data_IF_028595451677
#
_entry.id   IF_028595451677
#
_cell.length_a   1.000
_cell.length_b   1.000
_cell.length_c   1.000
_cell.angle_alpha   90.00
_cell.angle_beta   90.00
_cell.angle_gamma   90.00
#
_symmetry.space_group_name_H-M   'P 1'
#
loop_
_entity.id
_entity.type
_entity.pdbx_description
1 polymer ?
#
# COMPACT_ATOMS: atom_id res chain seq x y z
N UNK A 1 -18.46 2.92 12.58
CA UNK A 1 -18.27 2.83 11.29
C UNK A 1 -16.75 2.03 11.51
N UNK A 2 -16.56 1.12 10.77
CA UNK A 2 -15.39 0.33 10.38
C UNK A 2 -14.10 1.39 9.82
N UNK A 3 -12.95 1.34 9.94
CA UNK A 3 -11.83 1.96 9.20
C UNK A 3 -10.86 1.33 8.63
N UNK A 4 -10.50 1.16 7.28
CA UNK A 4 -9.45 0.53 6.77
C UNK A 4 -7.83 1.59 6.53
N UNK A 5 -7.16 1.03 7.55
CA UNK A 5 -5.44 1.87 7.10
C UNK A 5 -4.67 1.12 6.09
N UNK A 6 -5.08 1.98 5.26
CA UNK A 6 -4.41 1.03 4.13
C UNK A 6 -2.41 1.92 3.47
N UNK A 7 -1.76 1.05 3.40
CA UNK A 7 -0.38 2.03 3.50
C UNK A 7 0.62 0.87 3.33
N UNK A 8 1.96 1.68 3.21
CA UNK A 8 2.47 0.61 2.71
C UNK A 8 3.72 0.20 3.97
N UNK A 9 2.65 -0.17 4.70
CA UNK A 9 3.33 -0.87 6.17
C UNK A 9 3.13 -2.35 6.12
N UNK A 10 3.22 -2.75 4.94
CA UNK A 10 2.99 -4.29 4.27
C UNK A 10 4.35 -4.80 4.14
N UNK A 11 5.24 -4.01 4.30
CA UNK A 11 7.00 -4.44 4.13
C UNK A 11 7.33 -3.55 5.90
N UNK A 12 8.62 -4.41 5.43
CA UNK A 12 9.84 -4.35 6.51
C UNK A 12 10.36 -3.00 6.78
N UNK A 13 9.49 -1.73 7.06
CA UNK A 13 9.75 -0.53 6.98
C UNK A 13 9.23 0.25 8.36
N UNK A 14 10.55 0.50 9.00
CA UNK A 14 9.79 0.91 10.37
C UNK A 14 9.15 2.32 10.33
N UNK A 15 9.33 2.83 9.93
CA UNK A 15 8.58 4.66 9.51
C UNK A 15 7.32 3.99 8.96
N UNK A 16 7.28 3.24 8.09
CA UNK A 16 5.70 3.24 7.74
C UNK A 16 4.48 2.38 8.92
N UNK A 17 5.69 1.10 9.69
CA UNK A 17 5.03 0.44 10.85
C UNK A 17 4.56 1.55 11.61
N UNK A 18 5.23 2.54 12.26
CA UNK A 18 5.18 3.88 12.91
C UNK A 18 3.84 4.71 12.39
N UNK A 19 3.86 4.78 11.21
CA UNK A 19 2.17 5.41 10.99
C UNK A 19 1.46 4.99 10.53
N UNK A 20 1.59 3.20 10.38
CA UNK A 20 0.05 2.34 11.06
C UNK A 20 -0.36 2.29 12.49
N UNK A 21 0.44 2.64 13.21
CA UNK A 21 0.01 2.82 15.20
C UNK A 21 0.03 4.42 14.79
N UNK A 22 0.56 5.11 14.22
CA UNK A 22 -0.44 6.97 15.04
C UNK A 22 -1.60 6.41 14.49
N UNK A 23 -1.82 5.87 12.69
CA UNK A 23 -3.63 6.10 12.44
C UNK A 23 -4.10 5.24 13.86
N UNK A 24 -3.95 4.19 14.17
CA UNK A 24 -4.54 3.39 15.16
C UNK A 24 -4.94 3.57 16.40
N UNK A 25 -3.66 4.76 17.00
CA UNK A 25 -4.18 5.47 18.07
C UNK A 25 -4.92 6.82 17.57
N UNK A 26 -5.35 7.26 16.69
CA UNK A 26 -5.81 8.62 16.17
C UNK A 26 -7.08 8.04 15.87
N UNK A 27 -6.87 6.56 15.39
CA UNK A 27 -8.37 5.85 15.25
C UNK A 27 -9.27 5.23 16.56
N UNK A 28 -8.70 5.07 17.30
CA UNK A 28 -8.95 4.40 18.90
C UNK A 28 -10.55 4.07 18.70
N UNK A 29 -11.22 3.34 19.91
CA UNK A 29 -12.18 3.02 19.76
C UNK A 29 -13.14 2.46 18.55
N UNK A 30 -12.62 2.64 17.28
CA UNK A 30 -13.35 1.57 16.09
C UNK A 30 -13.17 0.21 15.95
N UNK A 31 -13.58 -0.15 15.06
CA UNK A 31 -13.53 -1.50 14.46
C UNK A 31 -11.69 -1.00 13.29
N UNK A 32 -10.81 -1.46 13.32
CA UNK A 32 -9.83 -1.52 12.41
C UNK A 32 -9.13 -2.39 11.64
N UNK A 33 -8.96 -2.57 10.20
CA UNK A 33 -7.98 -3.15 9.53
C UNK A 33 -7.05 -2.30 8.98
N UNK A 34 -6.07 -3.12 8.69
CA UNK A 34 -4.94 -2.97 8.56
C UNK A 34 -4.56 -3.14 6.89
N UNK A 35 -4.59 -2.64 5.86
CA UNK A 35 -4.57 -3.09 4.22
C UNK A 35 -3.10 -3.02 3.48
N UNK A 36 -2.64 -3.75 2.84
CA UNK A 36 -1.57 -3.42 2.25
C UNK A 36 -1.47 -3.72 1.21
N UNK A 37 -0.85 -4.47 -0.10
CA UNK A 37 -0.79 -4.42 -1.33
C UNK A 37 -0.24 -5.90 -1.31
N UNK A 38 -0.31 -6.84 -0.15
CA UNK A 38 -0.03 -8.14 -0.07
C UNK A 38 -0.63 -8.00 1.48
N UNK A 39 -0.57 -9.67 1.52
CA UNK A 39 -1.25 -10.17 2.45
C UNK A 39 0.12 -10.51 3.83
N UNK A 40 0.58 -10.10 4.54
CA UNK A 40 1.49 -9.74 5.32
C UNK A 40 1.33 -10.17 7.20
N UNK A 41 2.01 -11.06 8.12
CA UNK A 41 2.17 -11.36 9.17
C UNK A 41 3.58 -10.04 9.98
N UNK A 42 3.47 -8.99 10.41
CA UNK A 42 4.61 -8.46 10.91
C UNK A 42 4.67 -8.15 12.35
N UNK A 43 3.47 -8.76 12.70
CA UNK A 43 3.13 -8.74 14.33
C UNK A 43 4.50 -9.35 15.10
N UNK A 44 5.32 -10.43 14.56
CA UNK A 44 6.38 -10.36 14.64
C UNK A 44 7.84 -9.26 15.07
N UNK A 45 7.69 -8.36 14.07
CA UNK A 45 8.37 -7.56 14.03
C UNK A 45 7.59 -5.63 14.53
N UNK A 46 6.97 -5.89 15.50
CA UNK A 46 5.95 -4.71 16.11
C UNK A 46 5.10 -3.89 15.19
N UNK A 47 5.07 -4.66 13.73
CA UNK A 47 3.55 -4.03 12.79
C UNK A 47 2.16 -4.89 13.19
N UNK A 48 1.51 -4.48 12.92
CA UNK A 48 0.14 -5.78 12.38
C UNK A 48 -0.11 -6.69 11.26
N UNK A 49 -0.88 -7.32 11.51
CA UNK A 49 -1.58 -8.41 10.52
C UNK A 49 -2.06 -7.04 8.91
N UNK A 50 -1.55 -7.21 7.99
CA UNK A 50 -1.87 -6.89 6.80
C UNK A 50 -2.86 -7.42 5.87
N UNK A 51 -3.69 -6.86 5.47
CA UNK A 51 -4.38 -8.18 4.57
C UNK A 51 -4.04 -7.30 3.55
N UNK A 52 -4.22 -8.33 1.88
CA UNK A 52 -4.12 -7.22 0.59
C UNK A 52 -5.33 -6.61 0.40
N UNK A 53 -5.49 -5.40 0.34
CA UNK A 53 -7.01 -4.23 -0.47
C UNK A 53 -7.75 -5.23 -1.15
N UNK A 54 -7.72 -5.81 -1.86
CA UNK A 54 -8.66 -6.54 -2.72
C UNK A 54 -9.30 -7.28 -1.79
N UNK A 55 -8.76 -8.35 -1.10
CA UNK A 55 -9.49 -9.11 -0.34
C UNK A 55 -10.43 -8.19 1.09
N UNK A 56 -10.06 -7.40 1.12
CA UNK A 56 -10.73 -6.15 2.67
C UNK A 56 -11.85 -5.51 1.88
N UNK A 57 -11.17 -5.28 0.51
CA UNK A 57 -12.53 -4.73 -0.87
C UNK A 57 -13.66 -4.96 -0.92
N UNK A 58 -13.60 -6.81 -0.81
CA UNK A 58 -14.71 -7.97 -1.28
C UNK A 58 -15.65 -8.05 0.39
N UNK A 59 -14.72 -8.33 1.29
CA UNK A 59 -15.13 -8.35 2.58
C UNK A 59 -16.56 -7.09 2.74
N UNK A 60 -16.10 -5.69 2.45
CA UNK A 60 -16.58 -4.78 3.14
C UNK A 60 -17.72 -3.90 1.65
N UNK A 61 -17.56 -4.86 0.91
CA UNK A 61 -18.15 -4.15 -0.43
C UNK A 61 -19.76 -3.66 -0.67
N UNK A 62 -20.41 -3.91 1.14
CA UNK A 62 -21.34 -3.27 1.15
C UNK A 62 -21.72 -2.71 2.52
N UNK A 63 -20.55 -2.58 2.87
CA UNK A 63 -20.73 -1.49 4.48
C UNK A 63 -19.51 -0.14 4.23
N UNK A 64 -20.04 1.08 4.67
CA UNK A 64 -19.68 2.16 5.07
C UNK A 64 -18.11 1.99 5.91
N UNK A 65 -16.79 2.37 4.75
CA UNK A 65 -16.08 1.93 5.39
C UNK A 65 -15.39 4.08 5.17
N UNK A 66 -14.56 4.52 6.52
CA UNK A 66 -13.55 4.89 6.17
C UNK A 66 -12.26 4.22 5.69
N UNK A 67 -11.62 4.70 5.12
CA UNK A 67 -10.41 4.64 4.01
C UNK A 67 -9.49 5.50 4.44
N UNK A 68 -8.36 5.02 5.40
CA UNK A 68 -6.78 5.99 6.24
C UNK A 68 -6.12 5.58 5.20
N UNK A 69 -5.47 6.30 4.32
CA UNK A 69 -3.84 6.21 3.95
C UNK A 69 -2.65 7.07 4.92
N UNK A 70 -1.64 6.11 5.12
CA UNK A 70 -0.90 6.18 5.97
C UNK A 70 0.31 5.37 5.12
N UNK A 71 1.82 6.33 5.12
CA UNK A 71 3.03 5.54 5.31
C UNK A 71 4.14 6.99 4.53
N UNK A 72 5.49 7.06 4.78
CA UNK A 72 6.08 7.55 3.97
C UNK A 72 6.83 7.64 2.87
N UNK A 73 6.14 7.00 2.11
CA UNK A 73 6.79 6.77 0.45
C UNK A 73 5.46 6.77 -0.82
N UNK A 74 3.88 6.61 -0.22
CA UNK A 74 3.13 6.44 -1.06
C UNK A 74 2.85 7.40 -2.21
N UNK A 75 3.09 8.13 -2.44
CA UNK A 75 2.91 8.80 -3.40
C UNK A 75 4.20 9.11 -4.43
N UNK A 76 5.36 8.41 -3.76
CA UNK A 76 6.41 8.36 -5.25
C UNK A 76 6.77 7.25 -5.38
N UNK A 77 6.45 6.12 -5.00
CA UNK A 77 6.32 4.70 -4.64
C UNK A 77 5.77 3.90 -5.44
N UNK A 78 6.57 4.04 -7.35
CA UNK A 78 5.63 3.40 -8.80
C UNK A 78 5.58 2.06 -8.29
N UNK A 79 4.39 1.39 -9.30
CA UNK A 79 3.81 0.20 -9.51
C UNK A 79 5.22 -0.73 -9.66
N UNK A 80 6.03 -0.70 -10.11
CA UNK A 80 7.22 -1.73 -10.66
C UNK A 80 8.27 -1.94 -9.08
N UNK A 81 8.26 -0.62 -8.32
CA UNK A 81 9.42 -0.50 -6.92
C UNK A 81 8.61 -1.49 -5.99
N UNK A 82 6.83 -1.37 -6.05
CA UNK A 82 5.89 -1.76 -5.14
C UNK A 82 6.10 -3.37 -5.31
N UNK A 83 6.00 -3.98 -6.57
CA UNK A 83 6.26 -4.85 -6.88
C UNK A 83 7.39 -5.58 -6.28
N UNK A 84 8.76 -4.86 -6.12
CA UNK A 84 9.75 -5.51 -6.37
C UNK A 84 9.74 -5.53 -4.66
N UNK A 85 9.53 -4.63 -3.61
CA UNK A 85 8.95 -4.23 -2.36
C UNK A 85 8.21 -5.57 -1.74
N UNK A 86 7.61 -6.21 -2.69
CA UNK A 86 6.85 -7.32 -1.99
C UNK A 86 7.30 -8.84 -2.31
N UNK A 87 8.31 -9.05 -2.97
CA UNK A 87 9.12 -10.23 -3.32
C UNK A 87 10.40 -10.64 -2.14
N UNK A 88 10.44 -11.65 -2.00
CA UNK A 88 11.51 -12.03 -1.21
C UNK A 88 12.63 -10.93 -1.00
N UNK A 89 13.55 -11.04 -0.08
CA UNK A 89 14.40 -9.58 0.06
C UNK A 89 15.55 -10.79 -0.29
N UNK A 90 16.03 -12.02 -0.45
CA UNK A 90 16.89 -12.29 -1.31
C UNK A 90 16.68 -12.10 -2.84
N UNK A 91 15.48 -12.42 -3.01
CA UNK A 91 15.34 -12.24 -4.59
C UNK A 91 15.02 -10.63 -4.91
N UNK A 92 14.94 -10.05 -4.59
CA UNK A 92 14.54 -8.58 -4.86
C UNK A 92 15.81 -7.62 -5.41
N UNK A 93 17.21 -7.86 -5.27
CA UNK A 93 18.29 -7.27 -5.71
C UNK A 93 18.36 -8.18 -7.26
N UNK A 94 18.43 -8.92 -7.64
CA UNK A 94 18.62 -9.66 -8.61
C UNK A 94 17.45 -9.20 -10.04
N UNK A 95 16.06 -9.56 -8.96
CA UNK A 95 14.79 -8.61 -10.15
C UNK A 95 15.15 -7.03 -10.24
N UNK A 96 15.54 -6.17 -9.30
CA UNK A 96 15.77 -5.22 -9.00
C UNK A 96 16.59 -4.79 -10.57
N UNK A 97 17.95 -5.61 -10.42
CA UNK A 97 18.67 -5.34 -11.81
C UNK A 97 17.85 -5.81 -13.04
N UNK A 98 17.31 -6.54 -13.18
CA UNK A 98 16.83 -7.15 -14.30
C UNK A 98 15.65 -6.35 -14.72
N UNK A 99 14.89 -5.98 -14.53
CA UNK A 99 13.38 -5.15 -14.44
C UNK A 99 14.07 -3.68 -14.92
N UNK A 100 15.15 -3.01 -14.14
CA UNK A 100 15.65 -1.74 -14.16
C UNK A 100 15.97 -1.65 -15.74
N UNK A 101 16.57 -2.91 -16.61
CA UNK A 101 16.96 -2.81 -17.74
C UNK A 101 15.90 -2.85 -18.80
N UNK A 102 14.52 -3.16 -18.40
CA UNK A 102 13.40 -3.52 -19.08
C UNK A 102 12.44 -2.46 -18.66
N UNK A 103 12.28 -1.45 -19.25
CA UNK A 103 11.25 -1.01 -18.68
C UNK A 103 9.72 -0.86 -19.89
N UNK A 104 9.99 -1.30 -20.81
CA UNK A 104 8.79 -1.76 -21.52
C UNK A 104 7.86 -2.56 -21.20
N UNK A 105 8.53 -4.08 -20.44
CA UNK A 105 8.51 -5.05 -19.95
C UNK A 105 7.46 -4.58 -18.40
N UNK A 106 8.52 -3.95 -18.03
CA UNK A 106 8.08 -3.85 -16.83
C UNK A 106 6.69 -3.67 -15.78
N UNK A 107 6.05 -2.57 -16.75
CA UNK A 107 4.79 -2.40 -16.33
C UNK A 107 4.11 -2.93 -16.81
N UNK A 108 3.74 -4.68 -17.33
CA UNK A 108 2.91 -5.52 -17.30
C UNK A 108 3.14 -6.46 -16.33
N UNK A 109 4.78 -5.94 -16.40
CA UNK A 109 5.36 -7.45 -14.68
C UNK A 109 4.51 -6.82 -13.56
N UNK A 110 4.74 -5.73 -13.29
CA UNK A 110 4.20 -4.76 -12.42
C UNK A 110 2.67 -5.27 -11.92
N UNK A 111 1.49 -4.56 -13.32
CA UNK A 111 0.56 -4.96 -12.86
C UNK A 111 -0.08 -6.70 -12.87
N UNK A 112 0.62 -7.79 -13.36
CA UNK A 112 0.42 -8.61 -13.17
C UNK A 112 0.47 -9.19 -11.11
N UNK A 113 1.85 -8.93 -10.90
CA UNK A 113 2.45 -8.89 -9.72
C UNK A 113 1.26 -8.34 -8.58
N UNK A 114 1.18 -6.73 -8.55
CA UNK A 114 -0.03 -6.37 -8.27
C UNK A 114 -1.43 -6.29 -8.37
N UNK A 115 -2.11 -7.11 -9.37
CA UNK A 115 -3.08 -7.27 -9.38
C UNK A 115 -3.64 -5.92 -9.98
N UNK A 116 -2.76 -4.70 -10.38
CA UNK A 116 -3.76 -3.21 -10.37
C UNK A 116 -2.90 -2.55 -11.76
N UNK A 117 -3.27 -2.19 -12.48
CA UNK A 117 -2.59 -1.09 -13.35
C UNK A 117 -2.59 0.29 -12.61
N UNK A 118 -2.54 0.38 -11.59
CA UNK A 118 -2.43 1.86 -11.04
C UNK A 118 -1.11 2.19 -10.61
N UNK A 119 -0.75 3.56 -11.08
CA UNK A 119 0.67 3.97 -11.21
C UNK A 119 1.56 4.04 -9.76
N UNK A 120 0.47 4.84 -9.02
CA UNK A 120 0.75 5.11 -7.28
C UNK A 120 0.17 3.89 -6.67
N UNK A 121 0.54 2.46 -6.30
CA UNK A 121 -0.60 1.67 -6.29
C UNK A 121 -1.09 1.54 -4.55
N UNK A 122 -0.01 2.06 -3.71
CA UNK A 122 -0.43 2.58 -2.35
C UNK A 122 -1.61 4.19 -2.02
N UNK A 123 -1.87 4.74 -3.29
CA UNK A 123 -2.99 5.72 -3.41
C UNK A 123 -4.28 4.95 -3.89
N UNK A 124 -4.85 4.91 -3.20
CA UNK A 124 -6.40 3.92 -4.05
C UNK A 124 -7.56 5.40 -4.10
N UNK A 125 -7.95 5.16 -5.58
CA UNK A 125 -9.03 6.10 -5.91
C UNK A 125 -10.30 5.12 -5.34
N UNK A 126 -11.27 6.12 -5.33
CA UNK A 126 -12.82 5.77 -4.65
C UNK A 126 -13.08 4.73 -5.48
N UNK A 127 -12.78 4.44 -6.46
CA UNK A 127 -13.44 3.59 -8.07
C UNK A 127 -13.07 2.26 -7.34
N UNK A 128 -11.74 1.90 -6.93
CA UNK A 128 -11.53 0.76 -6.35
C UNK A 128 -11.81 0.47 -4.61
N UNK A 129 -12.36 1.73 -4.18
CA UNK A 129 -12.89 0.88 -2.95
C UNK A 129 -14.54 1.88 -2.83
N UNK A 130 -15.37 1.33 -3.01
CA UNK A 130 -16.51 1.71 -3.24
C UNK A 130 -17.36 1.95 -2.51
N UNK A 131 -17.00 1.24 -1.18
CA UNK A 131 -17.65 0.88 0.25
C UNK A 131 -17.32 2.36 1.16
N UNK A 132 -16.25 3.38 0.28
CA UNK A 132 -16.06 4.10 1.01
C UNK A 132 -16.61 5.43 1.33
N UNK A 133 -16.87 5.35 2.52
CA UNK A 133 -18.18 6.82 2.71
C UNK A 133 -16.72 7.88 2.27
N UNK A 134 -15.67 7.85 2.78
CA UNK A 134 -14.55 9.10 3.34
C UNK A 134 -13.18 8.37 3.09
N UNK A 135 -12.26 9.51 2.01
CA UNK A 135 -11.19 8.93 2.25
C UNK A 135 -10.50 10.06 2.28
N UNK A 136 -9.48 9.32 3.37
CA UNK A 136 -8.36 10.51 4.26
C UNK A 136 -7.04 9.92 3.54
N UNK A 137 -6.58 11.25 3.48
CA UNK A 137 -4.74 11.18 3.22
C UNK A 137 -4.07 11.67 4.15
N UNK A 138 -3.32 10.94 5.48
CA UNK A 138 -2.84 11.80 6.31
C UNK A 138 -1.84 10.94 7.31
N UNK A 139 -0.08 11.06 6.80
CA UNK A 139 0.94 10.97 6.95
C UNK A 139 1.35 9.98 5.80
N UNK A 140 1.24 10.66 4.39
CA UNK A 140 1.33 10.59 3.57
C UNK A 140 2.30 11.07 2.70
N UNK A 141 3.76 10.61 2.90
CA UNK A 141 5.00 10.69 2.42
C UNK A 141 4.82 10.99 0.39
N UNK A 142 6.16 11.74 0.28
CA UNK A 142 5.86 12.07 -1.22
C UNK A 142 7.21 13.10 -1.47
N UNK A 143 8.40 12.92 -1.28
CA UNK A 143 9.38 13.76 -1.40
C UNK A 143 9.59 14.06 -2.52
N UNK A 144 9.92 12.51 -3.44
CA UNK A 144 10.28 11.68 -5.09
C UNK A 144 9.30 12.00 -5.79
N UNK A 145 8.08 13.03 -5.77
CA UNK A 145 6.70 13.79 -6.38
C UNK A 145 7.36 14.65 -7.25
N UNK A 146 7.47 15.45 -6.46
CA UNK A 146 8.40 16.83 -7.76
C UNK A 146 9.46 16.21 -8.45
N UNK A 147 10.23 15.14 -8.52
CA UNK A 147 10.88 14.62 -9.54
C UNK A 147 10.03 13.65 -9.98
N UNK A 148 9.28 12.76 -9.63
CA UNK A 148 8.85 11.69 -10.56
C UNK A 148 8.37 12.66 -12.41
N UNK A 149 8.69 11.66 -13.21
CA UNK A 149 8.48 12.19 -14.70
C UNK A 149 7.05 12.35 -14.74
N UNK A 150 6.52 13.38 -15.56
CA UNK A 150 5.16 13.57 -16.18
C UNK A 150 5.25 11.99 -17.20
N UNK A 151 4.07 11.45 -16.95
CA UNK A 151 3.96 10.26 -17.19
C UNK A 151 4.14 10.88 -19.36
#
# INVERSE_FOLDING_TARGET
MPAVVFGAFDRHNLGDMLLAHVAEALLAGRQIAFAGLADRDLRPLGGHRVHALPSLAARWRHGPALLWHAGGELLGCRAWQAALMLMDAAEAPAAAVYWQRRAAARAAWAQRVLGTGARTPYAVARERFPAAVRIVHAGVGGVALARAQKF
#
